data_IF_374244236828
#
_entry.id   IF_374244236828
#
_cell.length_a   1.000
_cell.length_b   1.000
_cell.length_c   1.000
_cell.angle_alpha   90.00
_cell.angle_beta   90.00
_cell.angle_gamma   90.00
#
_symmetry.space_group_name_H-M   'P 1'
#
loop_
_entity.id
_entity.type
_entity.pdbx_description
1 polymer ?
#
# COMPACT_ATOMS: atom_id res chain seq x y z
N UNK A 1 -5.38 26.55 -15.36
CA UNK A 1 -4.96 25.21 -15.25
C UNK A 1 -4.77 24.61 -14.53
N UNK A 2 -5.05 23.31 -14.43
CA UNK A 2 -5.01 21.88 -13.62
C UNK A 2 -3.79 21.76 -13.07
N UNK A 3 -3.32 21.19 -11.73
CA UNK A 3 -2.52 20.58 -11.66
C UNK A 3 -2.67 19.45 -11.79
N UNK A 4 -2.35 18.53 -12.31
CA UNK A 4 -2.30 17.58 -12.30
C UNK A 4 -1.49 16.64 -12.05
N UNK A 5 -0.78 16.20 -10.89
CA UNK A 5 0.31 15.72 -10.92
C UNK A 5 0.69 14.28 -11.78
N UNK A 6 1.87 14.53 -12.80
CA UNK A 6 1.20 13.77 -13.66
C UNK A 6 0.53 13.06 -14.31
N UNK A 7 -0.61 13.49 -14.66
CA UNK A 7 -1.72 13.29 -15.43
C UNK A 7 -2.66 12.62 -14.98
N UNK A 8 -2.63 12.46 -13.32
CA UNK A 8 -3.26 12.13 -12.68
C UNK A 8 -4.66 13.55 -11.89
N UNK A 9 -5.58 13.02 -12.32
CA UNK A 9 -6.89 13.90 -12.32
C UNK A 9 -8.04 13.31 -11.45
N UNK A 10 -7.90 12.20 -11.15
CA UNK A 10 -8.98 11.40 -10.49
C UNK A 10 -8.43 10.52 -9.56
N UNK A 11 -9.78 9.87 -9.17
CA UNK A 11 -8.98 9.02 -8.00
C UNK A 11 -8.86 7.44 -8.29
N UNK A 12 -9.84 7.63 -9.63
CA UNK A 12 -9.52 6.12 -10.52
C UNK A 12 -8.36 6.00 -11.20
N UNK A 13 -7.60 7.42 -11.65
CA UNK A 13 -5.89 7.47 -12.29
C UNK A 13 -5.29 6.95 -10.93
N UNK A 14 -5.50 7.52 -9.81
CA UNK A 14 -4.29 7.15 -8.52
C UNK A 14 -5.01 6.02 -8.19
N UNK A 15 -5.60 5.41 -8.05
CA UNK A 15 -5.63 3.69 -8.09
C UNK A 15 -5.10 2.77 -8.91
N UNK A 16 -4.87 2.79 -10.35
CA UNK A 16 -4.52 2.49 -11.04
C UNK A 16 -3.11 2.64 -11.02
N UNK A 17 -2.39 3.84 -10.85
CA UNK A 17 -0.95 4.20 -10.26
C UNK A 17 -0.79 3.09 -9.36
N UNK A 18 -1.52 3.68 -8.30
CA UNK A 18 -1.01 2.17 -6.97
C UNK A 18 -0.92 0.70 -7.49
N UNK A 19 -2.38 0.40 -8.07
CA UNK A 19 -2.07 -0.62 -8.85
C UNK A 19 -0.26 -1.20 -9.65
N UNK A 20 -0.33 0.10 -10.73
CA UNK A 20 1.07 -0.04 -11.32
C UNK A 20 2.54 -0.18 -9.89
N UNK A 21 2.63 0.20 -9.22
CA UNK A 21 3.32 0.02 -8.01
C UNK A 21 3.30 -0.95 -7.38
N UNK A 22 1.87 -1.67 -7.33
CA UNK A 22 1.65 -2.87 -6.33
C UNK A 22 3.00 -3.92 -7.07
N UNK A 23 2.41 -4.08 -8.59
CA UNK A 23 3.34 -5.08 -9.46
C UNK A 23 4.33 -4.49 -9.43
N UNK A 24 5.13 -3.50 -9.60
CA UNK A 24 6.46 -3.38 -9.35
C UNK A 24 6.81 -3.59 -7.61
N UNK A 25 5.98 -3.18 -7.07
CA UNK A 25 7.04 -4.14 -5.75
C UNK A 25 6.76 -5.45 -5.42
N UNK A 26 5.84 -6.29 -5.75
CA UNK A 26 5.87 -7.55 -6.32
C UNK A 26 7.04 -8.34 -7.26
N UNK A 27 7.22 -7.37 -8.36
CA UNK A 27 8.07 -7.74 -9.22
C UNK A 27 10.18 -7.92 -8.79
N UNK A 28 9.97 -6.86 -7.77
CA UNK A 28 11.07 -6.18 -7.02
C UNK A 28 11.25 -5.85 -5.72
N UNK A 29 11.00 -6.52 -4.72
CA UNK A 29 10.58 -6.52 -3.66
C UNK A 29 11.59 -5.64 -2.73
N UNK A 30 11.55 -4.12 -2.89
CA UNK A 30 12.60 -3.81 -2.15
C UNK A 30 11.97 -2.74 -0.68
N UNK A 31 12.94 -1.82 -0.29
CA UNK A 31 12.15 -0.90 0.43
C UNK A 31 11.69 0.16 -0.41
N UNK A 32 12.51 1.00 -1.31
CA UNK A 32 12.09 1.58 -2.47
C UNK A 32 10.88 1.13 -3.03
N UNK A 33 10.99 0.41 -3.79
CA UNK A 33 9.02 -0.08 -4.54
C UNK A 33 7.97 -0.35 -3.21
N UNK A 34 8.92 -0.97 -1.96
CA UNK A 34 7.08 -0.54 -0.99
C UNK A 34 7.13 0.22 -0.33
N UNK A 35 7.96 1.24 -0.15
CA UNK A 35 7.74 2.72 0.13
C UNK A 35 6.55 3.69 -0.96
N UNK A 36 7.27 3.60 -2.41
CA UNK A 36 6.65 4.11 -3.26
C UNK A 36 5.23 3.58 -3.24
N UNK A 37 4.74 2.58 -3.11
CA UNK A 37 3.30 1.75 -3.38
C UNK A 37 2.74 2.41 -2.27
N UNK A 38 2.98 2.44 -0.96
CA UNK A 38 1.90 3.14 -0.13
C UNK A 38 2.04 4.97 0.04
N UNK A 39 3.41 5.71 -0.27
CA UNK A 39 2.74 6.81 -0.81
C UNK A 39 1.83 6.66 -1.93
N UNK A 40 2.06 6.10 -3.09
CA UNK A 40 1.05 6.03 -3.75
C UNK A 40 -0.36 5.74 -3.23
N UNK A 41 -0.52 4.55 -2.42
CA UNK A 41 -1.74 4.15 -1.80
C UNK A 41 -2.48 5.08 -0.41
N UNK A 42 -1.74 5.81 0.01
CA UNK A 42 -1.91 7.01 0.68
C UNK A 42 -3.11 8.60 -0.10
N UNK A 43 -2.21 8.65 -1.33
CA UNK A 43 -2.57 9.49 -2.24
C UNK A 43 -3.97 8.86 -2.72
N UNK A 44 -4.31 8.10 -2.94
CA UNK A 44 -6.10 7.12 -3.52
C UNK A 44 -6.49 8.07 -1.89
N UNK A 45 -6.66 7.83 -1.06
CA UNK A 45 -7.76 8.46 0.29
C UNK A 45 -7.84 10.11 -0.39
N UNK A 46 -6.64 10.90 -0.37
CA UNK A 46 -6.58 11.91 -0.28
C UNK A 46 -7.46 12.11 -1.85
N UNK A 47 -7.70 11.63 -2.82
CA UNK A 47 -8.46 11.51 -3.86
C UNK A 47 -9.83 11.64 -3.69
N UNK A 48 -9.96 10.56 -3.19
CA UNK A 48 -10.90 9.92 -2.60
C UNK A 48 -12.28 10.94 -1.70
N UNK A 49 -11.35 11.40 -0.88
CA UNK A 49 -11.75 12.66 -0.24
C UNK A 49 -12.51 13.91 -0.58
N UNK A 50 -11.87 14.10 -1.89
CA UNK A 50 -12.33 15.34 -3.26
C UNK A 50 -13.50 15.01 -4.05
N UNK A 51 -13.96 13.31 -3.72
CA UNK A 51 -14.82 13.40 -4.60
C UNK A 51 -16.29 13.61 -4.31
N UNK A 52 -17.14 14.36 -4.97
CA UNK A 52 -18.48 14.57 -4.63
C UNK A 52 -19.46 13.63 -5.03
N UNK A 53 -20.61 13.76 -4.17
CA UNK A 53 -21.67 12.71 -4.35
C UNK A 53 -21.21 11.53 -3.47
N UNK A 54 -20.42 11.27 -2.92
CA UNK A 54 -19.95 9.84 -2.11
C UNK A 54 -20.49 10.18 -0.58
N UNK A 55 -21.24 9.47 0.06
CA UNK A 55 -21.23 9.48 1.48
C UNK A 55 -20.32 9.70 2.38
N UNK A 56 -20.12 11.09 3.52
CA UNK A 56 -19.20 10.83 4.18
C UNK A 56 -18.64 9.94 5.16
N UNK A 57 -19.88 8.44 5.06
CA UNK A 57 -19.80 7.80 6.17
C UNK A 57 -18.82 7.08 5.22
N UNK A 58 -19.14 6.56 4.07
CA UNK A 58 -18.20 5.40 3.13
C UNK A 58 -17.05 6.05 3.48
N UNK A 59 -16.94 6.97 3.21
CA UNK A 59 -14.91 7.74 2.98
C UNK A 59 -14.55 7.24 4.42
N UNK A 60 -15.33 7.30 5.52
CA UNK A 60 -14.87 7.70 7.08
C UNK A 60 -14.95 6.12 7.31
N UNK A 61 -15.58 5.22 6.49
CA UNK A 61 -15.75 3.91 7.07
C UNK A 61 -14.01 3.15 6.23
N UNK A 62 -13.51 3.65 5.47
CA UNK A 62 -12.29 2.88 4.47
C UNK A 62 -11.10 3.67 5.63
N UNK A 63 -11.15 4.43 6.88
CA UNK A 63 -10.28 4.84 7.83
C UNK A 63 -9.96 3.69 8.67
N UNK A 64 -9.69 2.06 8.25
CA UNK A 64 -9.88 1.49 8.81
C UNK A 64 -8.19 0.77 9.96
N UNK A 65 -7.87 -0.30 10.01
CA UNK A 65 -6.63 -0.88 10.22
C UNK A 65 -5.39 -0.18 9.34
N UNK A 66 -6.26 -1.29 8.39
CA UNK A 66 -5.06 -1.37 7.03
C UNK A 66 -4.70 0.17 6.79
N UNK A 67 -5.42 1.02 6.70
CA UNK A 67 -5.50 1.86 5.84
C UNK A 67 -4.30 3.15 7.24
N UNK A 68 -4.99 2.54 8.06
CA UNK A 68 -3.87 2.94 9.35
C UNK A 68 -2.34 2.72 9.36
N UNK A 69 -2.33 1.22 9.38
CA UNK A 69 -1.29 1.13 8.94
C UNK A 69 -0.12 1.41 7.68
N UNK A 70 -0.82 1.44 6.41
CA UNK A 70 -0.33 2.77 4.95
C UNK A 70 0.22 3.60 5.39
N UNK A 71 -0.93 4.56 6.36
CA UNK A 71 -0.37 5.88 6.96
C UNK A 71 0.76 6.58 7.43
N UNK A 72 0.46 5.02 8.59
CA UNK A 72 1.89 4.96 9.30
C UNK A 72 3.11 4.50 8.72
N UNK A 73 3.27 4.04 7.91
CA UNK A 73 4.24 3.61 6.81
C UNK A 73 4.84 4.78 5.86
N UNK A 74 3.88 5.60 5.57
CA UNK A 74 4.09 7.04 4.66
C UNK A 74 4.58 7.97 5.71
N UNK A 75 4.37 8.14 7.15
CA UNK A 75 4.69 9.34 8.00
C UNK A 75 5.80 9.04 8.84
N UNK A 76 6.22 7.53 8.60
CA UNK A 76 7.33 6.82 9.18
C UNK A 76 8.46 6.94 8.46
N UNK A 77 7.94 6.59 7.24
CA UNK A 77 8.83 6.35 6.30
C UNK A 77 9.73 4.99 5.59
N UNK A 78 10.51 4.62 5.71
CA UNK A 78 11.48 3.60 5.30
C UNK A 78 11.77 2.95 6.82
N UNK A 79 11.78 3.53 7.75
CA UNK A 79 11.88 3.18 8.98
C UNK A 79 10.58 2.42 9.90
N UNK A 80 9.51 2.72 9.16
CA UNK A 80 8.22 1.20 9.59
C UNK A 80 8.36 0.20 8.82
N UNK A 81 9.26 0.38 7.83
CA UNK A 81 9.25 -0.87 7.07
C UNK A 81 10.65 -2.26 7.54
N UNK A 82 10.67 -3.22 8.22
CA UNK A 82 11.05 -4.01 8.88
C UNK A 82 11.48 -5.11 7.69
N UNK A 83 13.12 -5.57 7.47
CA UNK A 83 13.39 -6.23 6.98
C UNK A 83 13.93 -7.27 7.93
N UNK A 84 13.32 -8.83 7.21
CA UNK A 84 13.58 -9.91 8.06
C UNK A 84 14.40 -10.99 6.95
N UNK A 85 15.45 -11.34 7.29
CA UNK A 85 16.12 -12.43 6.52
C UNK A 85 15.75 -13.85 7.36
N UNK A 86 14.94 -14.95 6.74
CA UNK A 86 14.63 -16.05 7.98
C UNK A 86 15.36 -17.24 6.85
N UNK A 87 16.54 -17.41 7.61
CA UNK A 87 17.46 -18.52 7.15
C UNK A 87 16.80 -19.94 6.87
N UNK A 88 17.00 -20.31 5.93
CA UNK A 88 16.30 -21.84 6.20
C UNK A 88 16.90 -22.64 6.70
N UNK A 89 16.15 -23.89 7.16
CA UNK A 89 16.41 -24.75 8.61
C UNK A 89 17.16 -25.80 7.68
N UNK A 90 17.14 -26.19 7.08
CA UNK A 90 17.62 -27.13 5.91
C UNK A 90 19.45 -26.77 5.44
N UNK A 91 19.85 -27.63 6.22
CA UNK A 91 21.47 -27.68 6.01
C UNK A 91 21.89 -27.68 4.48
N UNK A 92 22.02 -28.32 3.85
CA UNK A 92 22.35 -28.48 2.54
C UNK A 92 22.84 -27.84 1.64
N UNK A 93 21.78 -27.00 1.19
CA UNK A 93 21.62 -26.26 0.47
C UNK A 93 21.10 -25.11 0.77
N UNK A 94 21.24 -24.53 1.90
CA UNK A 94 21.26 -22.72 2.29
C UNK A 94 22.41 -22.24 1.86
N UNK A 95 22.42 -22.43 0.47
CA UNK A 95 23.61 -21.31 0.23
C UNK A 95 22.87 -20.36 -0.06
N UNK A 96 23.20 -19.28 1.01
CA UNK A 96 23.23 -18.05 1.11
C UNK A 96 21.70 -17.59 1.06
N UNK A 97 20.83 -18.60 1.61
CA UNK A 97 19.64 -18.84 1.62
C UNK A 97 19.02 -18.25 2.45
N UNK A 98 17.62 -18.06 2.45
CA UNK A 98 17.13 -17.59 3.40
C UNK A 98 15.56 -16.97 2.71
N UNK A 99 14.52 -16.48 3.26
CA UNK A 99 13.90 -16.01 2.93
C UNK A 99 13.19 -14.42 3.33
N UNK A 100 13.63 -13.61 2.46
CA UNK A 100 13.44 -12.01 2.88
C UNK A 100 12.15 -11.75 3.09
N UNK A 101 11.57 -11.25 4.12
CA UNK A 101 10.36 -11.03 4.66
C UNK A 101 10.32 -9.43 4.83
N UNK A 102 9.39 -8.67 4.39
CA UNK A 102 9.21 -7.24 4.60
C UNK A 102 7.81 -6.79 5.52
N UNK A 103 7.83 -6.17 6.57
CA UNK A 103 6.52 -6.08 7.19
C UNK A 103 6.34 -4.68 7.29
N UNK A 104 5.30 -4.18 7.93
CA UNK A 104 5.51 -2.95 8.16
C UNK A 104 4.71 -3.16 9.78
N UNK A 105 5.25 -2.58 10.51
CA UNK A 105 5.82 -2.63 12.02
C UNK A 105 5.08 -1.15 13.00
N UNK A 106 4.57 -1.47 13.86
CA UNK A 106 4.23 -0.42 14.05
C UNK A 106 3.81 -0.63 15.70
N UNK A 107 4.75 -0.92 16.40
CA UNK A 107 4.46 -1.26 17.73
C UNK A 107 4.38 -2.93 17.94
N UNK A 108 3.13 -3.25 18.53
CA UNK A 108 2.89 -4.77 18.49
C UNK A 108 2.39 -5.45 16.84
N UNK A 109 1.95 -4.61 16.53
CA UNK A 109 1.21 -5.00 14.92
C UNK A 109 2.38 -5.01 13.99
N UNK A 110 2.25 -5.74 13.34
CA UNK A 110 3.07 -6.23 11.82
C UNK A 110 2.01 -6.59 10.99
N UNK A 111 2.37 -6.56 9.96
CA UNK A 111 1.79 -7.28 8.56
C UNK A 111 2.69 -7.08 7.58
N UNK A 112 2.80 -8.25 6.60
CA UNK A 112 3.28 -8.44 6.04
C UNK A 112 3.12 -7.47 4.55
N UNK A 113 4.00 -6.72 3.92
CA UNK A 113 3.75 -5.59 3.31
C UNK A 113 2.97 -6.38 2.04
N UNK A 114 3.35 -6.98 1.21
CA UNK A 114 2.37 -7.83 0.00
C UNK A 114 0.98 -7.89 0.59
N UNK A 115 0.79 -8.27 1.77
CA UNK A 115 -0.61 -8.58 2.31
C UNK A 115 -1.63 -7.76 2.39
N UNK A 116 -0.93 -6.52 3.26
CA UNK A 116 -1.43 -5.20 3.36
C UNK A 116 -1.70 -4.35 1.98
N UNK A 117 -0.67 -4.56 0.74
CA UNK A 117 -0.97 -4.18 -0.29
C UNK A 117 -2.06 -4.70 -1.09
N UNK A 118 -2.22 -5.92 -0.97
CA UNK A 118 -3.26 -6.80 -1.61
C UNK A 118 -5.30 -6.31 -0.93
N UNK A 119 -4.79 -6.04 0.70
CA UNK A 119 -5.89 -5.96 1.31
C UNK A 119 -6.29 -4.34 0.86
N UNK A 120 -5.47 -3.05 0.72
CA UNK A 120 -5.78 -1.93 0.24
C UNK A 120 -6.15 -2.03 -1.16
N UNK A 121 -5.48 -2.95 -1.87
CA UNK A 121 -5.93 -2.75 -3.36
C UNK A 121 -7.57 -2.99 -3.45
N UNK A 122 -7.71 -4.40 -2.89
CA UNK A 122 -9.06 -4.85 -2.90
C UNK A 122 -10.02 -4.14 -2.49
N UNK A 123 -10.21 -3.53 -1.27
CA UNK A 123 -10.87 -2.62 -0.82
C UNK A 123 -11.39 -1.16 -1.56
N UNK A 124 -9.98 -0.51 -2.15
CA UNK A 124 -10.53 0.66 -2.98
C UNK A 124 -10.92 0.04 -3.96
N UNK A 125 -11.25 -1.33 -5.04
CA UNK A 125 -11.43 -1.59 -6.18
C UNK A 125 -13.17 -1.58 -6.06
N UNK A 126 -13.59 -2.44 -4.58
CA UNK A 126 -14.62 -2.57 -3.89
C UNK A 126 -15.22 -1.32 -3.67
N UNK A 127 -14.79 0.08 -3.39
CA UNK A 127 -15.18 1.10 -3.09
C UNK A 127 -15.55 1.64 -4.28
N UNK A 128 -14.89 1.80 -5.36
CA UNK A 128 -15.02 2.69 -6.42
C UNK A 128 -15.78 1.61 -7.13
N UNK A 129 -16.35 0.52 -7.26
CA UNK A 129 -17.10 -0.06 -7.64
C UNK A 129 -18.42 0.13 -7.34
N UNK A 130 -18.38 0.13 -5.53
CA UNK A 130 -19.99 0.26 -4.92
C UNK A 130 -20.72 1.81 -5.27
N UNK A 131 -19.52 3.16 -4.98
CA UNK A 131 -19.41 4.27 -5.27
C UNK A 131 -19.82 4.57 -6.95
N UNK A 132 -19.65 4.11 -8.03
CA UNK A 132 -19.64 4.49 -9.32
C UNK A 132 -18.66 5.29 -9.41
N UNK A 133 -17.48 5.27 -9.00
CA UNK A 133 -16.22 5.75 -9.01
C UNK A 133 -15.33 5.62 -10.18
#
# INVERSE_FOLDING_TARGET
MSYEFFDISSPKEMLEKAKREYARMKSDLNTDNIFNFFVTAYHVMDHIKTVSGVDPKAIQGMYDDDFRMCQFACNKGKHAILKTITPYSSFADSVGGGETIYEVVDGSKRVRVEYLADKLINKWEKFFRENGI
#
